data_IF_755469181540
#
_entry.id   IF_755469181540
#
_cell.length_a   1.000
_cell.length_b   1.000
_cell.length_c   1.000
_cell.angle_alpha   90.00
_cell.angle_beta   90.00
_cell.angle_gamma   90.00
#
_symmetry.space_group_name_H-M   'P 1'
#
loop_
_entity.id
_entity.type
_entity.pdbx_description
1 polymer ?
#
# COMPACT_ATOMS: atom_id res chain seq x y z
N UNK A 1 16.04 1.60 -4.14
CA UNK A 1 15.07 2.40 -4.72
C UNK A 1 14.64 1.22 -6.14
N UNK A 2 15.28 1.23 -7.32
CA UNK A 2 14.93 1.35 -9.20
C UNK A 2 14.09 -0.27 -8.29
N UNK A 3 14.53 -1.53 -8.23
CA UNK A 3 14.27 -2.89 -7.97
C UNK A 3 12.69 -2.80 -7.08
N UNK A 4 12.48 -2.45 -5.76
CA UNK A 4 11.61 -2.02 -5.47
C UNK A 4 10.40 -1.21 -6.15
N UNK A 5 10.74 -0.49 -7.05
CA UNK A 5 9.95 0.58 -7.72
C UNK A 5 9.28 -0.80 -8.79
N UNK A 6 10.39 -1.55 -9.50
CA UNK A 6 10.12 -2.16 -10.61
C UNK A 6 9.16 -3.61 -10.05
N UNK A 7 8.93 -4.07 -8.70
CA UNK A 7 8.02 -4.73 -7.99
C UNK A 7 6.93 -4.34 -7.48
N UNK A 8 7.12 -3.15 -7.08
CA UNK A 8 5.53 -2.42 -7.09
C UNK A 8 4.44 -1.79 -8.43
N UNK A 9 5.34 -1.84 -9.34
CA UNK A 9 4.88 -1.46 -11.04
C UNK A 9 3.86 -2.93 -10.85
N UNK A 10 5.15 -3.56 -10.91
CA UNK A 10 4.76 -5.10 -11.73
C UNK A 10 3.71 -5.57 -10.77
N UNK A 11 3.57 -6.12 -9.24
CA UNK A 11 2.82 -6.61 -8.22
C UNK A 11 1.48 -5.68 -8.63
N UNK A 12 1.72 -4.40 -7.89
CA UNK A 12 0.63 -3.54 -7.58
C UNK A 12 -0.26 -2.63 -8.86
N UNK A 13 0.17 -2.80 -9.75
CA UNK A 13 -0.46 -2.60 -11.15
C UNK A 13 -1.50 -3.65 -11.27
N UNK A 14 -1.47 -4.88 -10.85
CA UNK A 14 -2.25 -5.89 -11.22
C UNK A 14 -3.45 -6.08 -10.18
N UNK A 15 -2.52 -5.93 -9.05
CA UNK A 15 -3.54 -6.17 -8.02
C UNK A 15 -4.78 -5.45 -7.34
N UNK A 16 -6.03 -6.27 -7.69
CA UNK A 16 -7.16 -5.64 -6.91
C UNK A 16 -8.04 -6.02 -5.71
N UNK A 17 -7.71 -5.85 -4.90
CA UNK A 17 -8.58 -5.94 -3.41
C UNK A 17 -8.41 -5.16 -2.48
N UNK A 18 -9.54 -5.38 -1.83
CA UNK A 18 -9.89 -4.31 -0.84
C UNK A 18 -9.23 -4.18 0.49
N UNK A 19 -8.45 -4.96 0.43
CA UNK A 19 -7.20 -4.75 1.75
C UNK A 19 -6.34 -3.76 1.15
N UNK A 20 -6.18 -3.81 0.03
CA UNK A 20 -4.76 -3.42 -1.16
C UNK A 20 -4.79 -1.98 -1.51
N UNK A 21 -4.14 -0.87 -1.26
CA UNK A 21 -4.24 0.14 -1.62
C UNK A 21 -3.69 0.12 -3.33
N UNK A 22 -4.42 1.11 -3.80
CA UNK A 22 -4.41 0.38 -5.66
C UNK A 22 -3.57 1.56 -6.00
N UNK A 23 -2.50 1.10 -6.83
CA UNK A 23 -1.95 1.79 -7.96
C UNK A 23 -2.35 2.46 -8.94
N UNK A 24 -2.92 3.68 -9.32
CA UNK A 24 -3.53 4.53 -9.95
C UNK A 24 -2.70 4.40 -11.37
N UNK A 25 -1.20 4.76 -10.93
CA UNK A 25 -0.64 5.03 -12.02
C UNK A 25 1.09 5.16 -11.66
N UNK A 26 2.04 5.76 -12.28
CA UNK A 26 3.14 5.98 -11.98
C UNK A 26 3.92 6.81 -13.08
N UNK A 27 5.23 7.28 -13.29
CA UNK A 27 5.93 8.09 -13.48
C UNK A 27 7.42 7.79 -13.55
N UNK A 28 7.82 7.21 -14.99
CA UNK A 28 9.43 6.45 -14.86
C UNK A 28 10.17 7.28 -16.02
N UNK A 29 9.74 8.53 -15.88
CA UNK A 29 10.80 9.15 -17.19
C UNK A 29 12.43 9.48 -17.00
N UNK A 30 13.16 9.20 -17.82
CA UNK A 30 14.81 9.81 -17.68
C UNK A 30 15.13 10.64 -18.67
N UNK A 31 15.48 11.96 -18.05
CA UNK A 31 15.84 13.49 -18.77
C UNK A 31 16.91 14.06 -18.26
N UNK A 32 17.35 14.87 -18.54
CA UNK A 32 18.05 15.58 -18.31
C UNK A 32 18.81 16.20 -16.68
N UNK A 33 17.50 16.04 -16.13
CA UNK A 33 17.28 16.08 -14.70
C UNK A 33 17.51 14.74 -14.00
N UNK A 34 17.70 13.71 -14.72
CA UNK A 34 17.99 12.49 -13.88
C UNK A 34 16.70 11.40 -13.85
N UNK A 35 16.71 10.29 -13.54
CA UNK A 35 15.52 9.59 -13.39
C UNK A 35 14.60 9.91 -12.36
N UNK A 36 13.40 10.06 -12.44
CA UNK A 36 11.94 10.73 -11.94
C UNK A 36 11.25 8.92 -11.94
N UNK A 37 10.98 8.46 -10.71
CA UNK A 37 10.07 7.04 -10.45
C UNK A 37 9.32 7.63 -8.88
N UNK A 38 8.11 7.87 -9.97
CA UNK A 38 7.26 8.54 -9.30
C UNK A 38 5.98 7.48 -8.90
N UNK A 39 5.26 7.30 -8.19
CA UNK A 39 4.07 6.35 -7.96
C UNK A 39 2.68 6.83 -7.31
N UNK A 40 1.79 7.04 -7.92
CA UNK A 40 0.28 7.45 -7.80
C UNK A 40 -0.47 6.22 -7.31
N UNK A 41 -0.94 6.30 -5.92
CA UNK A 41 -2.23 5.62 -4.80
C UNK A 41 -2.73 6.68 -5.16
N UNK A 42 -4.30 5.70 -4.16
CA UNK A 42 -5.44 6.04 -4.27
C UNK A 42 -4.90 6.99 -2.99
N UNK A 43 -5.85 8.12 -2.67
CA UNK A 43 -5.64 9.00 -1.26
C UNK A 43 -6.56 8.10 -0.25
N UNK A 44 -5.48 8.05 1.02
CA UNK A 44 -6.02 7.79 2.21
C UNK A 44 -6.31 8.15 3.05
N UNK A 45 -7.24 9.12 3.48
CA UNK A 45 -7.50 10.50 4.56
C UNK A 45 -7.54 10.37 6.10
N UNK A 46 -7.68 9.24 6.21
CA UNK A 46 -7.34 8.54 7.70
C UNK A 46 -5.73 8.40 7.78
N UNK A 47 -4.61 8.59 7.11
CA UNK A 47 -2.96 8.01 6.81
C UNK A 47 -2.47 6.97 7.81
N UNK A 48 -1.80 6.90 8.58
CA UNK A 48 -1.50 5.20 8.61
C UNK A 48 -1.71 4.87 9.92
N UNK A 49 -2.01 3.84 10.09
CA UNK A 49 -2.44 2.74 11.75
C UNK A 49 -1.55 3.61 12.22
N UNK A 50 -0.14 3.66 12.49
CA UNK A 50 0.97 3.86 13.26
C UNK A 50 0.80 5.44 13.91
N UNK A 51 0.25 6.25 13.30
CA UNK A 51 -0.61 7.46 13.41
C UNK A 51 -1.48 7.32 14.83
N UNK A 52 -2.37 6.57 14.73
CA UNK A 52 -3.29 6.07 15.49
C UNK A 52 -3.41 5.22 16.70
N UNK A 53 -2.28 4.69 16.69
CA UNK A 53 -1.85 3.69 17.85
C UNK A 53 -0.69 4.34 18.16
N UNK A 54 -0.20 5.65 18.05
CA UNK A 54 0.98 6.63 19.00
C UNK A 54 0.54 7.05 19.80
N UNK A 55 1.37 6.82 21.50
CA UNK A 55 0.87 7.44 22.57
C UNK A 55 0.65 8.90 22.57
N UNK A 56 1.09 9.56 21.47
CA UNK A 56 0.94 11.14 20.92
C UNK A 56 -0.42 11.26 20.43
N UNK A 57 -1.50 10.26 19.90
CA UNK A 57 -2.23 10.62 19.47
C UNK A 57 -4.08 10.52 20.52
N UNK A 58 -4.56 11.90 20.04
CA UNK A 58 -4.94 12.51 20.86
C UNK A 58 -6.94 11.33 21.58
N UNK A 59 -6.91 10.53 20.54
CA UNK A 59 -7.87 9.60 20.11
C UNK A 59 -7.29 8.32 19.86
N UNK A 60 -6.81 7.19 20.28
CA UNK A 60 -6.53 6.09 20.31
C UNK A 60 -7.47 5.33 19.83
N UNK A 61 -7.42 4.11 18.85
CA UNK A 61 -8.27 3.18 18.39
C UNK A 61 -8.87 2.26 19.18
N UNK A 62 -10.07 2.27 19.38
CA UNK A 62 -10.59 0.81 20.19
C UNK A 62 -9.99 -0.28 19.86
N UNK A 63 -10.43 -1.32 21.05
CA UNK A 63 -9.17 -2.76 20.70
C UNK A 63 -9.72 -3.31 19.50
N UNK A 64 -11.65 -3.68 19.39
CA UNK A 64 -12.29 -3.64 18.50
C UNK A 64 -11.66 -3.63 17.08
N UNK A 65 -11.29 -2.58 16.89
CA UNK A 65 -10.75 -1.85 15.52
C UNK A 65 -9.70 -2.04 15.07
N UNK A 66 -8.84 -2.19 15.74
CA UNK A 66 -7.27 -2.68 15.78
C UNK A 66 -7.21 -4.14 15.49
N UNK A 67 -8.26 -5.34 15.97
CA UNK A 67 -8.26 -6.17 15.83
C UNK A 67 -9.00 -6.45 13.91
N UNK A 68 -10.31 -5.64 14.33
CA UNK A 68 -10.54 -5.78 12.52
C UNK A 68 -9.66 -4.92 11.58
N UNK A 69 -8.41 -4.01 11.68
CA UNK A 69 -7.39 -3.81 11.08
C UNK A 69 -6.77 -4.82 10.74
N UNK A 70 -6.03 -5.82 11.76
CA UNK A 70 -5.22 -7.41 11.87
C UNK A 70 -5.55 -8.06 10.80
N UNK A 71 -7.05 -8.11 11.15
CA UNK A 71 -7.94 -8.88 10.48
C UNK A 71 -8.08 -8.98 8.63
N UNK A 72 -7.86 -7.65 8.44
CA UNK A 72 -8.18 -7.16 7.21
C UNK A 72 -6.78 -6.93 6.13
N UNK A 73 -5.59 -7.06 7.14
CA UNK A 73 -4.11 -7.05 6.72
C UNK A 73 -3.67 -8.73 6.56
N UNK A 74 -4.31 -9.31 7.67
CA UNK A 74 -4.04 -10.61 6.89
C UNK A 74 -4.77 -11.19 5.76
N UNK A 75 -6.27 -10.35 5.14
CA UNK A 75 -6.87 -11.13 4.14
C UNK A 75 -5.73 -10.67 2.97
N UNK A 76 -5.46 -8.77 2.98
CA UNK A 76 -4.54 -8.48 2.25
C UNK A 76 -3.23 -9.23 1.60
N UNK A 77 -2.70 -10.01 2.71
CA UNK A 77 -1.73 -10.75 2.82
C UNK A 77 -1.90 -12.23 2.15
N UNK A 78 -2.92 -13.08 2.67
CA UNK A 78 -3.52 -13.85 2.10
C UNK A 78 -3.34 -13.92 0.51
N UNK A 79 -4.29 -12.60 -0.24
CA UNK A 79 -4.31 -12.43 -1.33
C UNK A 79 -2.63 -12.12 -2.46
N UNK A 80 -2.12 -11.70 -1.31
CA UNK A 80 -0.60 -11.39 -2.07
C UNK A 80 0.69 -12.70 -2.31
N UNK A 81 -0.39 -14.06 -1.46
CA UNK A 81 0.50 -14.66 -1.04
C UNK A 81 -0.06 -16.18 -1.92
N UNK A 82 -1.71 -15.97 -2.56
CA UNK A 82 -2.27 -17.25 -3.21
C UNK A 82 -2.81 -16.76 -4.29
N UNK A 83 -3.16 -15.45 -4.14
CA UNK A 83 -4.07 -15.14 -5.44
C UNK A 83 -3.75 -14.56 -5.89
N UNK A 84 -1.81 -14.55 -5.92
CA UNK A 84 -1.48 -13.62 -7.79
C UNK A 84 -0.76 -14.99 -8.17
N UNK A 85 -1.23 -15.78 -8.55
CA UNK A 85 -0.86 -17.12 -10.10
C UNK A 85 -0.22 -15.80 -10.98
N UNK A 86 1.07 -15.84 -11.22
CA UNK A 86 1.34 -15.24 -12.01
C UNK A 86 0.75 -16.30 -13.35
N UNK A 87 0.16 -16.27 -14.27
CA UNK A 87 -0.28 -16.49 -15.51
C UNK A 87 0.55 -15.43 -17.00
#
# INVERSE_FOLDING_TARGET
>A
GHKEWITEVNVLGVVEHPNLVKLIGYCADDDERGIQRLLVYEFMPNGSVEYHLSPRTPMPLPWSKRLTIALDAARGLTYLHEGMDFQ
#
